data_IF_153213653372
#
_entry.id   IF_153213653372
#
_cell.length_a   1.000
_cell.length_b   1.000
_cell.length_c   1.000
_cell.angle_alpha   90.00
_cell.angle_beta   90.00
_cell.angle_gamma   90.00
#
_symmetry.space_group_name_H-M   'P 1'
#
loop_
_entity.id
_entity.type
_entity.pdbx_description
1 polymer ?
#
# COMPACT_ATOMS: atom_id res chain seq x y z
N UNK A 1 -13.60 9.21 -6.47
CA UNK A 1 -13.70 8.53 -7.36
C UNK A 1 -12.54 9.01 -8.80
N UNK A 2 -12.37 10.56 -9.31
CA UNK A 2 -11.26 10.53 -9.97
C UNK A 2 -9.72 10.29 -8.68
N UNK A 3 -9.87 10.70 -7.72
CA UNK A 3 -9.13 10.13 -6.78
C UNK A 3 -8.34 8.96 -6.58
N UNK A 4 -9.32 8.02 -6.44
CA UNK A 4 -9.31 6.41 -6.22
C UNK A 4 -8.31 5.75 -7.35
N UNK A 5 -8.87 6.03 -8.55
CA UNK A 5 -7.97 5.40 -9.97
C UNK A 5 -6.86 5.44 -10.07
N UNK A 6 -6.51 7.17 -9.71
CA UNK A 6 -5.60 7.12 -10.03
C UNK A 6 -4.41 6.78 -8.82
N UNK A 7 -4.62 7.08 -7.59
CA UNK A 7 -3.99 6.15 -6.47
C UNK A 7 -3.87 4.71 -6.55
N UNK A 8 -4.97 4.02 -7.00
CA UNK A 8 -4.91 2.10 -7.28
C UNK A 8 -3.42 2.40 -8.15
N UNK A 9 -3.17 3.30 -9.61
CA UNK A 9 -2.58 2.72 -10.79
C UNK A 9 -1.45 3.07 -10.07
N UNK A 10 -1.22 4.15 -9.24
CA UNK A 10 -0.01 4.88 -8.56
C UNK A 10 0.40 3.49 -7.79
N UNK A 11 -0.09 3.05 -6.77
CA UNK A 11 0.02 1.88 -5.94
C UNK A 11 0.53 0.62 -6.75
N UNK A 12 -0.33 0.11 -8.07
CA UNK A 12 0.48 -0.44 -8.20
C UNK A 12 1.54 -0.40 -9.36
N UNK A 13 1.88 0.54 -10.19
CA UNK A 13 3.12 1.18 -11.07
C UNK A 13 4.37 0.89 -10.04
N UNK A 14 4.42 1.84 -8.98
CA UNK A 14 5.47 2.43 -8.39
C UNK A 14 5.81 1.21 -7.17
N UNK A 15 5.10 0.06 -6.57
CA UNK A 15 5.39 -1.23 -6.10
C UNK A 15 6.93 -1.85 -6.98
N UNK A 16 7.62 -1.95 -6.06
CA UNK A 16 8.96 -2.89 -6.33
C UNK A 16 7.98 -4.22 -6.95
N UNK A 17 7.45 -4.95 -6.20
CA UNK A 17 6.69 -6.28 -6.24
C UNK A 17 5.31 -5.98 -6.62
N UNK A 18 4.67 -7.04 -7.36
CA UNK A 18 2.92 -7.41 -7.12
C UNK A 18 2.61 -7.13 -5.87
N UNK A 19 1.42 -6.15 -5.64
CA UNK A 19 0.92 -6.34 -4.61
C UNK A 19 0.14 -7.36 -4.28
N UNK A 20 -0.09 -7.67 -2.68
CA UNK A 20 -1.31 -8.56 -2.62
C UNK A 20 -2.24 -7.99 -2.36
N UNK A 21 -3.73 -8.60 -2.42
CA UNK A 21 -4.96 -8.07 -2.37
C UNK A 21 -4.92 -7.46 -1.23
N UNK A 22 -4.75 -7.89 0.11
CA UNK A 22 -4.52 -7.66 1.60
C UNK A 22 -3.48 -5.87 1.55
N UNK A 23 -2.79 -5.84 1.11
CA UNK A 23 -1.54 -5.27 1.36
C UNK A 23 -2.58 -3.88 0.50
N UNK A 24 -2.98 -4.04 -0.96
CA UNK A 24 -3.42 -3.05 -1.81
C UNK A 24 -5.01 -2.70 -1.02
N UNK A 25 -5.28 -3.43 0.10
CA UNK A 25 -6.61 -3.34 0.72
C UNK A 25 -6.46 -1.83 1.74
N UNK A 26 -4.98 -1.90 2.73
CA UNK A 26 -5.09 -1.42 3.67
C UNK A 26 -4.31 -0.31 2.51
N UNK A 27 -3.41 0.14 2.11
CA UNK A 27 -3.12 1.03 0.71
C UNK A 27 -4.48 2.09 0.13
N UNK A 28 -5.03 1.10 -0.33
CA UNK A 28 -6.59 2.10 -0.93
C UNK A 28 -6.94 2.97 0.17
N UNK A 29 -7.22 2.41 1.47
CA UNK A 29 -7.93 2.94 2.99
C UNK A 29 -7.43 4.14 3.70
N UNK A 30 -5.66 3.90 3.92
CA UNK A 30 -4.78 4.47 4.69
C UNK A 30 -3.90 5.61 3.33
N UNK A 31 -5.01 6.62 3.21
CA UNK A 31 -4.14 7.14 2.36
C UNK A 31 -3.29 8.61 3.75
N UNK A 32 -2.99 9.43 2.63
CA UNK A 32 -1.89 10.17 3.85
C UNK A 32 -2.66 11.35 4.33
N UNK A 33 -3.46 11.58 4.37
CA UNK A 33 -4.69 12.57 4.36
C UNK A 33 -5.74 11.56 5.75
N UNK A 34 -5.29 10.20 5.59
CA UNK A 34 -6.51 9.53 6.70
C UNK A 34 -6.77 9.75 8.16
N UNK A 35 -7.97 10.54 8.56
CA UNK A 35 -8.36 11.06 9.98
C UNK A 35 -7.83 9.67 11.12
N UNK A 36 -7.86 8.59 10.45
CA UNK A 36 -8.18 7.31 11.54
C UNK A 36 -6.58 7.39 12.12
N UNK A 37 -6.58 6.58 13.46
CA UNK A 37 -5.66 6.33 14.33
C UNK A 37 -5.20 5.14 14.49
N UNK A 38 -6.15 4.10 14.20
CA UNK A 38 -6.39 2.85 14.30
C UNK A 38 -6.57 1.90 13.15
N UNK A 39 -5.81 0.87 12.90
CA UNK A 39 -6.51 -0.02 11.99
C UNK A 39 -8.55 -0.17 11.91
N UNK A 40 -8.62 -0.94 13.69
CA UNK A 40 -9.40 -0.97 13.77
C UNK A 40 -10.28 0.22 13.56
N UNK A 41 -9.91 1.74 13.35
CA UNK A 41 -11.29 2.26 12.76
C UNK A 41 -11.31 2.78 11.20
N UNK A 42 -10.49 2.17 10.76
CA UNK A 42 -10.12 1.98 9.71
C UNK A 42 -10.81 1.07 8.94
N UNK A 43 -11.27 0.20 9.68
CA UNK A 43 -11.86 -1.28 9.31
C UNK A 43 -13.55 -0.52 9.57
N UNK A 44 -13.52 -0.46 10.39
CA UNK A 44 -15.00 0.05 10.70
C UNK A 44 -15.47 1.58 9.83
N UNK A 45 -15.02 1.76 8.79
CA UNK A 45 -15.45 2.94 7.76
C UNK A 45 -15.92 2.09 6.61
N UNK A 46 -17.15 2.70 6.42
CA UNK A 46 -17.84 1.49 4.63
C UNK A 46 -17.17 1.62 3.79
N UNK A 47 -15.61 1.82 3.56
CA UNK A 47 -15.26 1.85 2.20
C UNK A 47 -14.21 0.51 2.76
N UNK A 48 -14.03 0.04 3.73
CA UNK A 48 -13.31 -1.38 4.07
C UNK A 48 -13.78 -2.60 3.74
N UNK A 49 -13.79 -3.54 3.27
CA UNK A 49 -14.51 -4.64 2.62
C UNK A 49 -13.07 -6.00 2.67
N UNK A 50 -14.04 -6.53 4.00
CA UNK A 50 -13.18 -7.99 3.96
C UNK A 50 -13.31 -9.18 2.67
N UNK A 51 -14.14 -9.09 1.73
CA UNK A 51 -14.02 -9.94 0.52
C UNK A 51 -13.31 -9.65 -0.56
N UNK A 52 -12.12 -10.81 -1.14
CA UNK A 52 -11.53 -10.65 -1.56
C UNK A 52 -12.25 -10.61 -3.17
N UNK A 53 -13.68 -10.65 -3.63
CA UNK A 53 -14.08 -11.05 -5.27
C UNK A 53 -14.63 -9.50 -5.08
N UNK A 54 -14.86 -8.61 -3.68
CA UNK A 54 -15.67 -7.64 -4.20
C UNK A 54 -14.25 -5.90 -4.53
N UNK A 55 -12.97 -7.08 -4.07
CA UNK A 55 -11.88 -6.01 -4.01
C UNK A 55 -11.34 -6.56 -5.10
N UNK A 56 -11.28 -7.55 -5.96
CA UNK A 56 -11.35 -7.91 -7.54
C UNK A 56 -12.18 -7.00 -8.24
N UNK A 57 -13.68 -7.16 -7.85
CA UNK A 57 -14.52 -6.61 -8.68
C UNK A 57 -13.91 -4.83 -8.59
N UNK A 58 -13.35 -3.93 -7.16
CA UNK A 58 -12.90 -2.57 -7.19
C UNK A 58 -11.52 -2.52 -7.87
N UNK A 59 -11.07 -3.42 -8.25
CA UNK A 59 -9.69 -3.38 -8.69
C UNK A 59 -9.83 -3.32 -10.50
N UNK A 60 -10.52 -4.04 -10.91
CA UNK A 60 -11.15 -3.72 -12.03
C UNK A 60 -11.82 -2.69 -12.46
N UNK A 61 -12.60 -2.58 -12.12
CA UNK A 61 -13.32 -1.20 -11.71
C UNK A 61 -12.39 0.10 -11.79
N UNK A 62 -11.92 0.42 -10.81
CA UNK A 62 -10.96 1.10 -10.92
C UNK A 62 -9.78 1.69 -11.79
N UNK A 63 -8.99 0.61 -12.00
CA UNK A 63 -8.20 0.55 -13.49
C UNK A 63 -8.90 0.51 -14.53
N UNK A 64 -10.25 0.00 -14.87
CA UNK A 64 -10.80 0.16 -16.11
C UNK A 64 -10.77 -1.27 -16.82
N UNK A 65 -10.09 -2.08 -16.54
CA UNK A 65 -9.84 -3.45 -16.85
C UNK A 65 -8.49 -3.28 -17.89
N UNK A 66 -7.79 -2.42 -16.79
CA UNK A 66 -6.07 -2.92 -17.09
C UNK A 66 -5.25 -2.93 -16.04
N UNK A 67 -5.99 -3.67 -15.03
CA UNK A 67 -5.61 -4.79 -13.85
C UNK A 67 -6.48 -5.62 -13.45
N UNK A 68 -5.77 -6.81 -13.17
CA UNK A 68 -6.32 -8.17 -12.75
C UNK A 68 -6.34 -8.21 -11.21
N UNK A 69 -6.44 -9.19 -10.80
CA UNK A 69 -5.89 -9.73 -9.32
C UNK A 69 -5.70 -11.30 -9.99
N UNK A 70 -4.50 -12.10 -9.39
CA UNK A 70 -3.99 -12.94 -10.03
C UNK A 70 -3.69 -13.88 -8.49
N UNK A 71 -3.89 -15.66 -8.84
CA UNK A 71 -3.18 -16.37 -7.62
C UNK A 71 -2.27 -16.82 -8.30
N UNK A 72 -1.31 -15.91 -7.57
CA UNK A 72 0.52 -16.84 -7.19
C UNK A 72 0.83 -17.10 -6.40
N UNK A 73 0.97 -18.91 -6.55
CA UNK A 73 0.93 -19.73 -5.18
C UNK A 73 -0.38 -19.73 -4.33
N UNK A 74 -0.13 -18.94 -3.41
CA UNK A 74 -1.13 -19.34 -2.11
C UNK A 74 -1.64 -17.92 -1.77
N UNK A 75 -1.10 -16.45 -2.70
CA UNK A 75 -1.44 -15.10 -2.17
C UNK A 75 -1.97 -14.56 -3.80
N UNK A 76 -3.27 -14.05 -3.81
CA UNK A 76 -4.15 -13.10 -4.78
C UNK A 76 -3.22 -12.14 -4.30
N UNK A 77 -2.88 -11.27 -6.14
CA UNK A 77 -1.94 -10.48 -5.99
C UNK A 77 -2.37 -9.24 -7.36
N UNK A 78 -1.84 -8.48 -7.27
CA UNK A 78 -2.48 -7.46 -8.46
C UNK A 78 -1.04 -6.81 -9.47
N UNK A 79 -2.10 -6.92 -10.76
CA UNK A 79 -1.62 -7.20 -10.79
C UNK A 79 -1.37 -6.08 -12.79
N UNK A 80 -0.35 -5.36 -13.82
CA UNK A 80 -1.45 -4.91 -15.27
C UNK A 80 -1.80 -6.26 -15.92
N UNK A 81 -2.84 -6.35 -16.96
CA UNK A 81 -2.77 -7.36 -17.40
C UNK A 81 -1.76 -7.67 -18.55
N UNK A 82 -0.93 -6.50 -19.12
CA UNK A 82 0.13 -6.63 -20.06
C UNK A 82 1.20 -5.63 -19.81
N UNK A 83 2.44 -6.06 -20.20
CA UNK A 83 3.55 -4.90 -20.59
C UNK A 83 3.40 -3.27 -21.27
N UNK A 84 2.30 -3.97 -21.82
CA UNK A 84 2.11 -2.71 -22.82
C UNK A 84 1.03 -1.30 -21.63
N UNK A 85 0.79 -2.15 -20.98
CA UNK A 85 -0.55 -1.43 -19.80
C UNK A 85 0.66 -0.23 -19.11
N UNK A 86 1.76 -0.73 -18.93
CA UNK A 86 2.56 -0.48 -18.11
C UNK A 86 3.50 1.02 -18.67
N UNK A 87 3.48 0.70 -20.08
CA UNK A 87 4.74 1.71 -20.96
C UNK A 87 3.43 2.79 -21.65
N UNK A 88 2.24 2.41 -21.23
CA UNK A 88 0.62 3.49 -21.55
C UNK A 88 0.76 4.25 -20.13
N UNK A 89 0.65 3.91 -18.65
CA UNK A 89 0.20 4.44 -17.78
C UNK A 89 1.77 5.38 -17.62
N UNK A 90 3.08 4.75 -17.93
CA UNK A 90 4.21 5.40 -17.89
C UNK A 90 3.87 7.04 -18.59
N UNK A 91 3.49 6.76 -19.69
CA UNK A 91 3.64 8.08 -20.51
C UNK A 91 2.46 8.90 -20.49
N UNK A 92 1.52 8.21 -19.95
CA UNK A 92 0.32 9.05 -19.32
C UNK A 92 0.29 9.46 -17.81
N UNK A 93 1.40 9.29 -17.09
CA UNK A 93 1.23 9.85 -15.85
C UNK A 93 1.36 11.39 -15.31
N UNK A 94 1.88 12.31 -16.12
CA UNK A 94 1.36 13.71 -16.39
C UNK A 94 0.10 13.73 -16.72
N UNK A 95 -0.72 13.10 -17.51
CA UNK A 95 -2.25 13.38 -18.04
C UNK A 95 -2.98 12.96 -16.65
N UNK A 96 -2.56 12.48 -15.89
CA UNK A 96 -3.12 11.57 -14.99
C UNK A 96 -2.97 12.80 -13.92
N UNK A 97 -2.25 13.75 -13.49
CA UNK A 97 -1.78 14.57 -12.66
C UNK A 97 -2.08 16.19 -12.82
N UNK A 98 -3.41 16.34 -12.73
CA UNK A 98 -3.24 17.57 -13.74
C UNK A 98 -2.91 18.57 -13.47
N UNK A 99 -2.27 18.78 -11.98
CA UNK A 99 -1.58 19.31 -11.33
C UNK A 99 -0.39 19.83 -11.00
N UNK A 100 0.42 19.25 -12.31
CA UNK A 100 1.54 18.83 -12.38
C UNK A 100 2.64 19.56 -13.46
N UNK A 101 3.34 20.76 -13.86
CA UNK A 101 3.69 21.12 -14.79
C UNK A 101 4.90 20.14 -15.35
N UNK A 102 5.74 19.34 -15.17
CA UNK A 102 6.17 17.91 -15.74
C UNK A 102 6.30 16.60 -15.06
N UNK A 103 6.85 15.86 -15.43
CA UNK A 103 6.88 14.57 -15.56
C UNK A 103 7.43 14.00 -14.48
N UNK A 104 8.90 14.59 -14.05
CA UNK A 104 9.47 14.12 -12.72
C UNK A 104 8.66 14.71 -11.75
N UNK A 105 8.23 16.14 -12.11
CA UNK A 105 6.78 16.81 -10.44
C UNK A 105 5.70 16.20 -10.32
N UNK A 106 5.58 14.97 -11.38
CA UNK A 106 4.34 13.83 -11.13
C UNK A 106 4.72 12.63 -10.46
N UNK A 107 6.23 12.01 -10.86
CA UNK A 107 6.47 11.19 -10.13
C UNK A 107 6.94 11.37 -8.37
N UNK A 108 7.73 12.43 -8.32
CA UNK A 108 8.02 13.17 -7.28
C UNK A 108 6.76 13.01 -6.40
N UNK A 109 5.39 13.77 -6.84
CA UNK A 109 4.52 13.82 -5.94
C UNK A 109 3.74 12.51 -5.93
N UNK A 110 3.69 11.35 -6.35
CA UNK A 110 3.60 10.18 -5.99
C UNK A 110 3.95 9.43 -5.23
N UNK A 111 5.27 9.25 -5.60
CA UNK A 111 6.14 9.11 -4.40
C UNK A 111 6.09 9.32 -3.16
N UNK A 112 5.80 11.12 -3.17
CA UNK A 112 5.92 11.77 -1.60
C UNK A 112 4.35 11.04 -0.93
N UNK A 113 3.48 11.19 -2.19
CA UNK A 113 2.04 10.60 -1.10
C UNK A 113 2.25 9.33 -0.62
N UNK A 114 2.29 8.28 -1.46
CA UNK A 114 2.70 6.61 -1.54
C UNK A 114 3.41 6.38 -0.05
N UNK A 115 4.72 7.76 0.20
CA UNK A 115 5.55 7.43 1.23
C UNK A 115 4.80 7.63 2.58
N UNK A 116 3.68 8.69 2.42
CA UNK A 116 3.62 9.49 3.45
C UNK A 116 2.08 8.50 3.98
N UNK A 117 1.31 8.00 3.55
CA UNK A 117 0.33 6.89 3.57
C UNK A 117 0.90 5.59 4.12
N UNK A 118 2.43 5.43 3.77
CA UNK A 118 3.21 4.67 4.59
C UNK A 118 3.60 4.63 6.11
N UNK A 119 3.96 6.45 6.29
CA UNK A 119 3.95 6.39 7.54
C UNK A 119 3.00 6.57 8.40
N UNK A 120 1.87 7.00 7.79
CA UNK A 120 0.39 7.03 8.69
C UNK A 120 0.35 5.39 8.78
N UNK A 121 0.38 4.49 7.58
CA UNK A 121 -0.45 3.02 8.32
C UNK A 121 0.44 2.91 9.31
N UNK A 122 2.07 3.01 9.57
CA UNK A 122 2.74 2.53 10.53
C UNK A 122 2.93 3.21 11.40
N UNK A 123 1.96 4.96 11.90
CA UNK A 123 1.59 5.42 13.02
C UNK A 123 0.71 4.78 13.30
N UNK A 124 -0.57 4.38 12.91
CA UNK A 124 -1.34 3.42 13.53
C UNK A 124 -1.15 2.82 15.04
N UNK A 125 -2.00 2.96 15.93
CA UNK A 125 -1.80 2.38 17.47
C UNK A 125 -1.43 0.88 17.65
N UNK A 126 -2.49 -0.17 16.46
CA UNK A 126 -1.93 -1.41 16.39
C UNK A 126 -0.35 -1.56 16.14
N UNK A 127 -0.09 -1.20 15.01
CA UNK A 127 1.44 -1.23 13.93
C UNK A 127 2.58 -0.62 15.14
N UNK A 128 2.44 0.22 15.36
CA UNK A 128 3.29 1.24 16.43
C UNK A 128 3.65 0.91 17.65
N UNK A 129 2.27 0.06 18.98
CA UNK A 129 2.53 -1.07 19.16
C UNK A 129 3.48 -2.20 19.45
N UNK A 130 3.59 -2.44 18.30
CA UNK A 130 3.54 -4.01 17.86
C UNK A 130 5.29 -3.90 17.77
N UNK A 131 5.41 -2.70 16.89
CA UNK A 131 6.83 -2.04 16.81
C UNK A 131 7.74 -1.79 17.94
N UNK A 132 7.19 -1.73 18.72
CA UNK A 132 7.87 -1.40 20.25
C UNK A 132 7.89 -2.32 20.87
N UNK A 133 7.01 -3.41 21.18
CA UNK A 133 7.33 -4.71 21.48
C UNK A 133 8.63 -5.57 21.46
N UNK A 134 8.41 -5.03 19.95
CA UNK A 134 9.66 -6.25 19.22
C UNK A 134 10.93 -5.38 19.64
N UNK A 135 11.17 -3.84 19.79
CA UNK A 135 12.51 -3.36 19.96
C UNK A 135 13.03 -3.62 21.42
N UNK A 136 11.82 -3.94 22.66
CA UNK A 136 11.85 -4.43 23.47
C UNK A 136 12.50 -5.90 24.04
N UNK A 137 11.95 -6.70 22.89
CA UNK A 137 12.50 -8.13 23.17
C UNK A 137 13.51 -8.40 22.54
N UNK A 138 14.26 -7.65 22.02
CA UNK A 138 15.98 -7.29 21.15
C UNK A 138 16.46 -7.17 22.05
N UNK A 139 15.85 -5.82 22.59
CA UNK A 139 17.05 -5.23 24.14
C UNK A 139 17.40 -6.19 25.23
N UNK A 140 16.36 -7.06 25.49
CA UNK A 140 16.24 -7.93 26.83
C UNK A 140 17.35 -9.30 26.49
N UNK A 141 17.40 -9.76 25.24
CA UNK A 141 18.04 -11.05 24.74
C UNK A 141 19.62 -10.97 24.46
N UNK A 142 20.41 -9.72 25.35
CA UNK A 142 21.85 -10.09 24.86
C UNK A 142 22.61 -10.54 26.41
N UNK A 143 21.88 -10.61 27.59
CA UNK A 143 21.93 -10.72 29.08
C UNK A 143 22.11 -12.02 29.44
N UNK A 144 22.84 -12.60 28.77
CA UNK A 144 23.08 -13.97 29.64
C UNK A 144 24.25 -14.47 29.44
N UNK A 145 25.64 -13.64 30.12
CA UNK A 145 27.06 -13.69 30.53
C UNK A 145 27.07 -15.22 31.05
N UNK A 146 26.93 -16.39 30.77
CA UNK A 146 27.37 -17.45 32.01
C UNK A 146 29.03 -17.32 32.43
N UNK A 147 28.82 -17.10 34.03
CA UNK A 147 29.74 -16.91 34.79
C UNK A 147 29.93 -18.07 35.49
N UNK A 148 30.45 -19.41 34.98
CA UNK A 148 30.67 -20.75 36.32
C UNK A 148 31.83 -21.11 35.42
N UNK A 149 33.11 -21.05 35.87
CA UNK A 149 33.87 -20.85 37.34
C UNK A 149 34.64 -22.17 36.70
N UNK A 150 35.65 -22.34 36.81
CA UNK A 150 36.72 -23.17 37.51
C UNK A 150 38.19 -22.02 37.32
#
# INVERSE_FOLDING_TARGET
MRSDSLNLIQWIYFATRPFSLDELRWAMIVDADCPHKSLQQCQNAEDYTYDNEMMGWRVKALSCGLAETVTSSTIRVVQFIHQSVKDFVEKGLSDLDAASQSANSVIGRAHYRLSRSCIRYLAMGEIAQSVTINWQGLTLGSSSSSSTGW
#
